data_IF_968677454348
#
_entry.id   IF_968677454348
#
_cell.length_a   1.000
_cell.length_b   1.000
_cell.length_c   1.000
_cell.angle_alpha   90.00
_cell.angle_beta   90.00
_cell.angle_gamma   90.00
#
_symmetry.space_group_name_H-M   'P 1'
#
loop_
_entity.id
_entity.type
_entity.pdbx_description
1 polymer ?
#
# COMPACT_ATOMS: atom_id res chain seq x y z
N UNK A 1 -1.32 -12.61 -11.68
CA UNK A 1 -0.92 -11.24 -12.25
C UNK A 1 -1.51 -10.33 -11.32
N UNK A 2 -0.86 -9.41 -11.03
CA UNK A 2 -0.64 -8.05 -9.95
C UNK A 2 -2.50 -7.75 -10.42
N UNK A 3 -3.30 -6.85 -10.06
CA UNK A 3 -4.25 -5.71 -10.02
C UNK A 3 -3.34 -4.78 -9.36
N UNK A 4 -3.69 -3.62 -9.97
CA UNK A 4 -3.46 -2.36 -9.94
C UNK A 4 -4.53 -1.40 -10.44
N UNK A 5 -5.70 -1.46 -10.32
CA UNK A 5 -6.93 -0.98 -10.37
C UNK A 5 -7.60 -0.59 -9.07
N UNK A 6 -8.06 0.17 -9.04
CA UNK A 6 -9.29 0.33 -7.50
C UNK A 6 -9.98 -1.06 -7.36
N UNK A 7 -10.06 -1.34 -6.21
CA UNK A 7 -10.81 -3.06 -6.57
C UNK A 7 -11.28 -3.24 -4.98
N UNK A 8 -11.84 -1.78 -4.30
CA UNK A 8 -12.09 -1.92 -2.74
C UNK A 8 -13.41 -1.50 -3.24
N UNK A 9 -14.55 -2.43 -2.53
CA UNK A 9 -16.31 -1.90 -2.35
C UNK A 9 -16.73 -0.62 -1.44
N UNK A 10 -15.35 -0.34 -0.72
CA UNK A 10 -15.57 0.21 0.14
C UNK A 10 -14.49 1.00 0.76
N UNK A 11 -13.44 1.97 -0.58
CA UNK A 11 -12.48 2.16 -0.05
C UNK A 11 -12.08 3.40 1.48
N UNK A 12 -13.25 3.76 1.87
CA UNK A 12 -13.45 5.17 2.84
C UNK A 12 -13.24 4.13 4.24
N UNK A 13 -13.98 3.59 4.12
CA UNK A 13 -14.00 2.72 5.30
C UNK A 13 -12.49 1.90 5.56
N UNK A 14 -12.31 1.02 4.70
CA UNK A 14 -10.85 0.25 4.95
C UNK A 14 -9.53 1.43 5.25
N UNK A 15 -10.06 2.63 4.55
CA UNK A 15 -8.63 3.09 5.06
C UNK A 15 -8.80 3.94 5.99
N UNK A 16 -10.27 4.45 7.18
CA UNK A 16 -10.68 4.36 8.11
C UNK A 16 -9.95 3.81 9.34
N UNK A 17 -10.04 2.11 8.97
CA UNK A 17 -9.89 1.16 9.52
C UNK A 17 -8.47 1.01 10.07
N UNK A 18 -7.38 1.25 8.55
CA UNK A 18 -5.95 1.27 8.38
C UNK A 18 -5.60 2.23 9.12
N UNK A 19 -5.91 4.21 9.55
CA UNK A 19 -5.76 4.66 9.96
C UNK A 19 -6.06 4.36 11.65
N UNK A 20 -7.32 3.84 11.88
CA UNK A 20 -7.12 3.28 13.41
C UNK A 20 -6.35 2.35 13.51
N UNK A 21 -5.83 1.40 13.12
CA UNK A 21 -5.30 0.52 13.24
C UNK A 21 -3.79 0.83 13.94
N UNK A 22 -3.26 2.02 13.48
CA UNK A 22 -2.23 2.65 13.90
C UNK A 22 -1.89 3.68 15.41
N UNK A 23 -3.34 3.94 15.46
CA UNK A 23 -3.83 4.53 17.11
C UNK A 23 -3.43 3.91 18.72
N UNK A 24 -2.94 4.55 19.04
CA UNK A 24 -2.05 4.21 20.65
C UNK A 24 -0.49 3.24 20.08
N UNK A 25 -0.22 3.43 18.92
CA UNK A 25 1.51 2.70 18.80
C UNK A 25 1.88 3.33 18.39
N UNK A 26 3.51 3.10 19.20
CA UNK A 26 4.63 3.73 18.67
C UNK A 26 5.01 3.50 17.36
N UNK A 27 6.12 4.37 16.90
CA UNK A 27 6.55 3.70 15.53
C UNK A 27 6.76 1.99 14.90
N UNK A 28 7.70 1.56 16.14
CA UNK A 28 8.08 0.58 16.33
C UNK A 28 6.82 -0.86 15.60
N UNK A 29 5.96 -0.46 16.70
CA UNK A 29 4.74 -1.23 16.53
C UNK A 29 3.89 -0.86 15.50
N UNK A 30 4.15 0.33 14.84
CA UNK A 30 3.10 0.89 13.58
C UNK A 30 3.62 -0.34 12.69
N UNK A 31 5.20 -0.27 12.52
CA UNK A 31 6.01 -1.22 11.94
C UNK A 31 5.83 -2.45 11.77
N UNK A 32 5.35 -3.24 12.69
CA UNK A 32 5.09 -4.26 13.07
C UNK A 32 3.99 -4.99 13.07
N UNK A 33 3.04 -3.99 12.74
CA UNK A 33 1.38 -4.35 12.57
C UNK A 33 1.40 -4.67 11.09
N UNK A 34 2.28 -3.12 10.26
CA UNK A 34 2.25 -3.17 9.05
C UNK A 34 2.43 -4.63 8.04
N UNK A 35 3.34 -4.97 8.87
CA UNK A 35 4.36 -6.23 8.36
C UNK A 35 3.78 -7.32 8.50
N UNK A 36 2.91 -7.76 9.54
CA UNK A 36 1.80 -8.57 9.75
C UNK A 36 0.85 -8.80 8.83
N UNK A 37 0.09 -7.53 8.87
CA UNK A 37 -0.75 -7.05 7.69
C UNK A 37 -0.65 -7.76 6.29
N UNK A 38 0.55 -7.07 5.64
CA UNK A 38 1.16 -7.51 4.49
C UNK A 38 1.30 -8.86 4.40
N UNK A 39 1.80 -9.79 5.16
CA UNK A 39 2.00 -10.98 5.32
C UNK A 39 0.93 -12.46 5.60
N UNK A 40 -0.29 -11.25 6.39
CA UNK A 40 -1.68 -11.75 6.16
C UNK A 40 -2.70 -11.63 5.12
N UNK A 41 -2.02 -10.77 4.29
CA UNK A 41 -2.67 -10.70 2.94
C UNK A 41 -1.54 -11.26 1.62
N UNK A 42 -0.55 -11.57 1.92
CA UNK A 42 -0.08 -12.50 0.79
C UNK A 42 -0.31 -13.37 1.23
N UNK A 43 -0.68 -14.08 2.53
CA UNK A 43 -1.06 -15.64 2.72
C UNK A 43 -2.18 -15.68 2.26
N UNK A 44 -3.70 -14.65 2.24
CA UNK A 44 -4.68 -14.53 1.49
C UNK A 44 -4.49 -15.10 -0.14
N UNK A 45 -3.93 -13.80 -0.43
CA UNK A 45 -3.61 -14.04 -2.24
C UNK A 45 -3.12 -15.30 -2.74
N UNK A 46 -1.85 -15.70 -1.90
CA UNK A 46 -1.33 -17.09 -2.34
C UNK A 46 -0.57 -17.28 -3.85
N UNK A 47 -0.67 -16.42 -4.92
CA UNK A 47 -0.49 -16.36 -6.09
C UNK A 47 1.12 -16.12 -5.85
N UNK A 48 2.42 -16.74 -5.98
CA UNK A 48 3.58 -16.41 -6.25
C UNK A 48 4.06 -15.16 -7.27
N UNK A 49 3.54 -15.10 -8.44
CA UNK A 49 3.98 -14.31 -9.28
C UNK A 49 3.35 -13.05 -8.73
N UNK A 50 2.08 -12.41 -8.67
CA UNK A 50 1.45 -11.70 -8.06
C UNK A 50 2.44 -10.78 -7.39
N UNK A 51 2.47 -11.44 -6.15
CA UNK A 51 3.15 -11.52 -5.25
C UNK A 51 4.62 -10.87 -5.50
N UNK A 52 5.60 -11.52 -6.03
CA UNK A 52 6.48 -10.83 -7.25
C UNK A 52 6.80 -9.56 -7.47
N UNK A 53 5.54 -9.48 -8.62
CA UNK A 53 5.31 -8.31 -9.11
C UNK A 53 4.79 -7.21 -8.05
N UNK A 54 3.98 -7.11 -7.10
CA UNK A 54 3.83 -6.25 -5.78
C UNK A 54 5.17 -5.77 -5.18
N UNK A 55 5.92 -6.80 -4.97
CA UNK A 55 7.52 -6.43 -4.31
C UNK A 55 8.01 -5.23 -5.08
N UNK A 56 7.98 -5.64 -7.06
CA UNK A 56 8.74 -5.08 -7.60
C UNK A 56 8.05 -3.44 -7.97
N UNK A 57 6.83 -3.58 -8.21
CA UNK A 57 6.02 -2.09 -8.26
C UNK A 57 5.90 -1.26 -6.90
N UNK A 58 6.06 -1.74 -5.30
CA UNK A 58 6.44 -1.25 -4.34
C UNK A 58 7.92 -0.32 -4.20
N UNK A 59 9.17 -1.49 -4.91
CA UNK A 59 10.63 -0.84 -4.73
C UNK A 59 10.51 0.07 -5.31
N UNK A 60 10.06 0.11 -6.69
CA UNK A 60 10.48 1.31 -7.91
C UNK A 60 9.45 2.35 -7.39
N UNK A 61 8.31 2.53 -6.72
CA UNK A 61 7.44 3.94 -6.55
C UNK A 61 8.54 4.37 -5.11
N UNK A 62 9.16 3.85 -4.02
CA UNK A 62 10.76 4.61 -3.40
C UNK A 62 11.57 5.21 -4.08
N UNK A 63 11.65 4.71 -4.88
CA UNK A 63 12.87 4.81 -5.63
C UNK A 63 12.71 6.71 -6.85
N UNK A 64 11.47 6.78 -6.61
CA UNK A 64 11.46 8.31 -7.47
C UNK A 64 11.66 9.07 -6.25
N UNK A 65 12.99 9.80 -6.66
CA UNK A 65 13.56 11.49 -5.77
C UNK A 65 11.68 12.38 -5.80
N UNK A 66 11.92 12.67 -4.81
CA UNK A 66 11.07 14.07 -5.08
C UNK A 66 11.08 15.09 -6.53
N UNK A 67 10.50 15.08 -7.28
CA UNK A 67 10.66 16.40 -8.53
C UNK A 67 10.55 17.26 -8.21
N UNK A 68 11.94 18.15 -8.16
CA UNK A 68 12.49 19.54 -7.64
C UNK A 68 10.81 20.58 -8.28
N UNK A 69 9.83 20.90 -7.77
CA UNK A 69 9.41 21.48 -8.30
C UNK A 69 8.80 21.91 -9.77
N UNK A 70 7.51 21.89 -9.62
CA UNK A 70 6.91 22.17 -10.79
C UNK A 70 6.11 21.03 -11.63
N UNK A 71 5.06 20.30 -11.46
CA UNK A 71 4.31 20.07 -12.40
C UNK A 71 3.12 19.46 -11.68
N UNK A 72 1.70 19.49 -12.08
CA UNK A 72 0.93 18.85 -11.79
C UNK A 72 0.94 17.40 -11.86
N UNK A 73 0.28 16.63 -11.27
CA UNK A 73 0.09 15.18 -11.73
C UNK A 73 1.14 13.87 -10.38
N UNK A 74 0.65 13.84 -9.49
CA UNK A 74 0.92 12.60 -9.14
C UNK A 74 0.62 12.01 -7.67
N UNK A 75 -1.12 12.78 -7.14
CA UNK A 75 -1.77 12.46 -6.44
C UNK A 75 -3.26 11.49 -6.97
N UNK A 76 -2.81 11.35 -8.41
CA UNK A 76 -4.35 10.68 -8.94
C UNK A 76 -4.01 9.28 -9.57
N UNK A 77 -3.67 8.25 -8.88
CA UNK A 77 -3.26 6.94 -9.11
C UNK A 77 -3.54 5.77 -7.76
N UNK A 78 -4.41 6.44 -7.03
CA UNK A 78 -4.95 5.27 -5.87
C UNK A 78 -6.50 6.23 -5.18
N UNK A 79 -6.63 6.95 -5.60
CA UNK A 79 -8.11 7.45 -5.56
C UNK A 79 -9.15 8.09 -6.66
N UNK A 80 -9.85 6.89 -7.79
CA UNK A 80 -10.54 7.29 -8.35
C UNK A 80 -11.02 6.00 -9.15
#
# INVERSE_FOLDING_TARGET
MLNTQPNLARPDDFYEALIDMHRDLDDAQSQSVNAQLILLLANHVGEHEALMEAIRFARAGVVVPPANGSSMGAAGMLAA
#
